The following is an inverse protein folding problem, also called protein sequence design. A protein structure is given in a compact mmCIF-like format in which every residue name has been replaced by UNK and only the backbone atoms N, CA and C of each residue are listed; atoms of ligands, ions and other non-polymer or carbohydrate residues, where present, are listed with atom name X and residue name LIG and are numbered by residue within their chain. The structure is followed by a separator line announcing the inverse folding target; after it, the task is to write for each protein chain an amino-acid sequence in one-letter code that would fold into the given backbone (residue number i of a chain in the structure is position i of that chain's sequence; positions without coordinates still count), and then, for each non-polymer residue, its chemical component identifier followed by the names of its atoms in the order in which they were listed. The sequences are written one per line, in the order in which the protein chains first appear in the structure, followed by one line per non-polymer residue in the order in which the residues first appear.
data_IF_427000270735
#
_entry.id   IF_427000270735
#
_cell.length_a   1.000
_cell.length_b   1.000
_cell.length_c   1.000
_cell.angle_alpha   90.00
_cell.angle_beta   90.00
_cell.angle_gamma   90.00
#
_symmetry.space_group_name_H-M   'P 1'
#
loop_
_entity.id
_entity.type
_entity.pdbx_description
1 polymer ?
#
# COMPACT_ATOMS: atom_id res chain seq x y z
N UNK A 1 17.96 17.88 14.96
CA UNK A 1 19.49 18.14 14.90
C UNK A 1 19.45 16.50 13.55
N UNK A 2 19.92 17.61 12.50
CA UNK A 2 19.72 16.26 11.33
C UNK A 2 21.39 15.55 10.82
N UNK A 3 21.62 14.62 10.65
CA UNK A 3 22.45 13.90 9.94
C UNK A 3 22.30 13.63 9.04
N UNK A 4 23.22 14.36 7.91
CA UNK A 4 23.49 14.44 6.78
C UNK A 4 24.35 12.89 5.99
N UNK A 5 23.73 12.42 5.66
CA UNK A 5 24.23 11.07 4.45
C UNK A 5 24.17 12.00 2.99
N UNK A 6 24.93 11.96 2.56
CA UNK A 6 25.06 12.20 0.66
C UNK A 6 23.58 12.68 -0.11
N UNK A 7 24.17 13.65 0.00
CA UNK A 7 23.23 14.37 -1.43
C UNK A 7 21.90 14.27 -1.90
N UNK A 8 21.40 14.11 -0.55
CA UNK A 8 19.54 14.03 -0.44
C UNK A 8 19.08 15.16 0.53
N UNK A 9 18.27 16.28 0.03
CA UNK A 9 17.65 16.70 1.28
C UNK A 9 16.47 16.27 0.82
N UNK A 10 16.32 15.33 2.11
CA UNK A 10 14.96 15.01 2.76
C UNK A 10 14.46 15.69 3.03
N UNK A 11 13.43 16.72 2.46
CA UNK A 11 12.57 17.34 3.44
C UNK A 11 11.03 17.08 3.92
N UNK A 12 11.29 16.88 4.81
CA UNK A 12 9.88 16.60 5.64
C UNK A 12 8.87 17.20 5.68
N UNK A 13 7.34 16.62 5.66
CA UNK A 13 6.83 17.80 5.61
C UNK A 13 6.37 18.26 7.16
N UNK A 14 5.65 19.14 7.18
CA UNK A 14 5.11 20.01 8.57
C UNK A 14 3.88 18.59 9.09
N UNK A 15 3.62 19.11 10.26
CA UNK A 15 2.83 17.93 10.57
C UNK A 15 0.99 18.22 9.74
N UNK A 16 0.87 19.43 9.55
CA UNK A 16 -0.37 19.85 8.79
C UNK A 16 -0.56 19.74 7.27
N UNK A 17 0.96 19.49 6.55
CA UNK A 17 1.16 19.07 5.23
C UNK A 17 0.74 17.37 5.27
N UNK A 18 1.25 16.88 6.23
CA UNK A 18 1.00 15.47 7.04
C UNK A 18 -0.21 14.93 7.01
N UNK A 19 -0.76 15.82 7.45
CA UNK A 19 -2.89 15.34 7.84
C UNK A 19 -3.46 15.58 6.51
N UNK A 20 -2.57 16.50 5.63
CA UNK A 20 -4.00 17.08 4.43
C UNK A 20 -3.24 15.88 3.25
N UNK A 21 -2.39 15.18 3.12
CA UNK A 21 -1.58 14.49 2.23
C UNK A 21 -2.67 13.08 2.89
N UNK A 22 -2.48 12.75 3.91
CA UNK A 22 -3.21 11.40 4.38
C UNK A 22 -4.31 11.29 3.91
N UNK A 23 -4.88 12.66 4.39
CA UNK A 23 -6.58 13.13 3.59
C UNK A 23 -6.71 12.82 2.59
N UNK A 24 -6.28 13.35 1.67
CA UNK A 24 -6.10 13.11 -0.07
C UNK A 24 -5.90 11.77 -0.63
N UNK A 25 -5.19 11.17 0.43
CA UNK A 25 -4.83 9.61 0.15
C UNK A 25 -6.16 8.84 0.40
N UNK A 26 -6.59 8.87 1.57
CA UNK A 26 -7.88 8.48 2.38
C UNK A 26 -9.12 8.80 1.46
N UNK A 27 -9.05 9.94 0.98
CA UNK A 27 -10.79 10.30 0.02
C UNK A 27 -10.34 9.40 -1.55
N UNK A 28 -8.81 9.29 -2.06
CA UNK A 28 -8.88 8.83 -2.93
C UNK A 28 -8.74 7.04 -3.12
N UNK A 29 -8.79 6.50 -2.03
CA UNK A 29 -8.57 4.90 -1.59
C UNK A 29 -10.55 4.88 -1.31
N UNK A 30 -11.02 5.83 -0.40
CA UNK A 30 -12.73 5.61 -0.61
C UNK A 30 -13.63 5.87 -1.73
N UNK A 31 -13.15 6.44 -2.67
CA UNK A 31 -13.76 6.96 -3.92
C UNK A 31 -13.43 5.77 -5.03
N UNK A 32 -12.12 5.01 -4.90
CA UNK A 32 -11.65 4.02 -6.03
C UNK A 32 -12.40 2.64 -5.36
N UNK A 33 -12.18 2.27 -3.83
CA UNK A 33 -13.14 1.15 -3.48
C UNK A 33 -14.91 1.82 -4.07
N UNK A 34 -15.20 2.79 -3.89
CA UNK A 34 -16.70 2.90 -4.40
C UNK A 34 -16.98 2.48 -5.64
N UNK A 35 -15.88 3.06 -6.60
CA UNK A 35 -16.03 2.47 -7.97
C UNK A 35 -16.24 1.17 -7.91
N UNK A 36 -15.52 0.38 -7.08
CA UNK A 36 -15.46 -1.18 -7.64
C UNK A 36 -16.67 -1.67 -6.60
N UNK A 37 -17.71 -1.11 -6.43
CA UNK A 37 -18.55 -1.76 -5.20
C UNK A 37 -18.00 -2.27 -3.73
N UNK A 38 -16.96 -1.60 -3.18
CA UNK A 38 -16.26 -1.82 -1.84
C UNK A 38 -16.76 -0.78 -1.31
N UNK A 39 -17.35 -1.04 0.32
CA UNK A 39 -17.58 -0.38 1.52
C UNK A 39 -16.44 -0.06 2.08
N UNK A 40 -16.17 1.12 2.21
CA UNK A 40 -14.47 1.83 2.89
C UNK A 40 -14.87 2.95 3.64
N UNK A 41 -14.09 3.61 4.25
CA UNK A 41 -14.50 4.69 5.19
C UNK A 41 -13.35 5.31 5.35
N UNK A 42 -12.29 6.72 5.29
CA UNK A 42 -11.60 6.84 5.49
C UNK A 42 -10.69 6.77 7.23
N UNK A 43 -11.70 6.11 8.30
CA UNK A 43 -11.02 5.96 9.13
C UNK A 43 -10.89 4.55 9.63
N UNK A 44 -11.47 3.76 8.81
CA UNK A 44 -11.39 2.21 8.46
C UNK A 44 -9.95 1.70 7.56
N UNK A 45 -9.45 2.72 6.65
CA UNK A 45 -8.49 2.48 6.10
C UNK A 45 -7.23 2.99 6.84
N UNK A 46 -7.25 4.43 7.11
CA UNK A 46 -6.34 4.60 8.70
C UNK A 46 -6.11 3.39 8.88
N UNK A 47 -7.32 3.30 10.12
CA UNK A 47 -6.70 1.91 11.12
C UNK A 47 -6.36 0.75 10.63
N UNK A 48 -6.37 0.90 9.15
CA UNK A 48 -5.64 -0.70 8.83
C UNK A 48 -4.27 0.01 8.49
N UNK A 49 -3.96 0.93 7.98
CA UNK A 49 -1.99 1.18 8.00
C UNK A 49 -1.35 0.94 9.11
N UNK A 50 -0.88 -0.32 9.18
CA UNK A 50 0.38 -0.37 9.66
C UNK A 50 0.10 -0.71 11.42
N UNK A 51 0.75 -0.26 12.37
CA UNK A 51 0.36 -0.99 13.81
C UNK A 51 0.79 0.59 14.58
N UNK A 52 1.85 1.47 14.31
CA UNK A 52 1.79 2.67 14.53
C UNK A 52 1.00 3.78 14.76
N UNK A 53 0.54 4.58 15.70
CA UNK A 53 -0.38 5.95 15.40
C UNK A 53 0.43 6.49 14.48
N UNK A 54 2.09 6.59 13.99
CA UNK A 54 2.68 8.26 13.27
C UNK A 54 3.09 6.90 11.89
N UNK A 55 2.88 5.66 11.64
CA UNK A 55 2.81 4.78 10.40
C UNK A 55 2.01 4.82 9.37
N UNK A 56 0.76 6.38 9.61
CA UNK A 56 -0.04 6.59 8.31
C UNK A 56 0.34 7.87 7.93
N UNK A 57 1.25 8.48 8.72
CA UNK A 57 1.83 9.86 8.08
C UNK A 57 3.08 9.36 7.96
N UNK A 58 4.22 8.53 7.69
CA UNK A 58 5.01 8.05 7.11
C UNK A 58 4.86 7.30 5.99
N UNK A 59 3.24 6.87 5.75
CA UNK A 59 3.09 6.38 4.31
C UNK A 59 2.93 7.44 3.75
N UNK A 60 2.25 8.68 4.44
CA UNK A 60 1.66 9.73 3.90
C UNK A 60 2.97 10.66 3.51
N UNK A 61 3.97 10.75 4.01
CA UNK A 61 5.38 11.45 3.71
C UNK A 61 6.34 10.91 2.71
N UNK A 62 5.85 9.08 2.51
CA UNK A 62 6.98 8.85 1.48
C UNK A 62 5.78 8.54 0.15
N UNK A 63 5.07 8.80 0.33
CA UNK A 63 4.06 8.97 -1.12
C UNK A 63 4.07 10.58 -1.76
N UNK A 64 4.32 11.19 -1.01
CA UNK A 64 4.97 12.81 -1.38
C UNK A 64 6.32 12.61 -2.25
N UNK A 65 6.95 11.67 -1.27
CA UNK A 65 8.53 11.79 -1.64
C UNK A 65 9.09 11.22 -3.09
N UNK A 66 7.67 10.17 -3.07
CA UNK A 66 7.44 9.56 -4.70
C UNK A 66 6.56 9.93 -5.54
N UNK A 67 6.58 11.37 -5.57
CA UNK A 67 5.38 11.93 -7.12
C UNK A 67 4.40 11.05 -7.15
N UNK A 68 3.64 10.57 -6.21
CA UNK A 68 2.55 10.11 -5.98
C UNK A 68 1.13 10.95 -5.87
N UNK A 69 1.26 11.93 -4.32
CA UNK A 69 0.70 12.88 -4.17
C UNK A 69 1.05 14.24 -4.35
N UNK A 70 1.16 15.09 -4.69
CA UNK A 70 1.97 16.32 -5.29
C UNK A 70 1.66 17.59 -4.51
N UNK A 71 1.54 18.92 -4.64
CA UNK A 71 1.31 20.23 -4.10
C UNK A 71 1.15 20.81 -4.69
N UNK A 72 -0.13 21.52 -5.22
CA UNK A 72 0.41 22.43 -6.56
C UNK A 72 -0.31 23.77 -5.57
N UNK A 73 -0.35 25.11 -5.96
CA UNK A 73 -0.83 26.32 -4.96
C UNK A 73 -1.61 25.32 -3.94
N UNK A 74 -0.33 24.94 -2.62
CA UNK A 74 -0.75 24.87 -1.58
C UNK A 74 -2.30 23.44 -1.72
N UNK A 75 -2.84 23.43 -2.73
CA UNK A 75 -3.42 21.95 -2.67
C UNK A 75 -2.87 20.98 -2.96
N UNK A 76 -2.96 19.57 -2.12
CA UNK A 76 -2.64 18.25 -2.31
C UNK A 76 -3.30 17.88 -3.06
N UNK A 77 -2.72 17.13 -4.24
CA UNK A 77 -3.90 16.34 -5.33
C UNK A 77 -2.48 14.60 -5.32
N UNK A 78 -3.58 14.18 -5.81
CA UNK A 78 -3.19 12.13 -6.25
C UNK A 78 -2.47 12.55 -7.57
N UNK A 79 -1.41 12.26 -8.25
CA UNK A 79 -1.24 12.20 -9.27
C UNK A 79 -1.39 11.26 -10.14
N UNK A 80 -1.24 11.16 -11.46
CA UNK A 80 -1.93 9.77 -11.92
C UNK A 80 -1.00 8.42 -12.18
N UNK A 81 0.02 8.74 -11.75
CA UNK A 81 1.05 7.54 -11.23
C UNK A 81 0.40 7.07 -9.73
N UNK A 82 -0.19 7.89 -8.68
CA UNK A 82 -0.25 7.86 -7.32
C UNK A 82 -1.71 6.89 -7.64
N UNK A 83 -3.06 7.57 -8.47
CA UNK A 83 -3.86 7.34 -8.68
C UNK A 83 -4.09 4.97 -9.14
N UNK A 84 -3.38 5.14 -9.77
CA UNK A 84 -3.12 3.95 -10.68
C UNK A 84 -3.10 3.03 -9.09
N UNK A 85 -1.60 3.22 -8.26
CA UNK A 85 -1.06 2.53 -7.61
C UNK A 85 -1.99 2.23 -6.25
N UNK A 86 -2.82 3.41 -6.03
CA UNK A 86 -4.12 3.34 -5.25
C UNK A 86 -5.30 2.55 -5.84
N UNK A 87 -4.72 2.18 -7.24
CA UNK A 87 -5.91 1.34 -7.59
C UNK A 87 -6.08 -0.18 -7.40
N UNK A 88 -4.69 -0.23 -7.69
CA UNK A 88 -3.86 -1.90 -7.54
C UNK A 88 -4.18 -2.01 -5.90
N UNK A 89 -3.45 -1.08 -5.26
CA UNK A 89 -4.10 -1.44 -3.85
C UNK A 89 -5.61 -1.76 -3.57
N UNK A 90 -6.44 -1.04 -4.16
CA UNK A 90 -7.82 -1.73 -3.42
C UNK A 90 -8.52 -2.67 -4.44
N UNK A 91 -7.71 -2.78 -5.77
CA UNK A 91 -7.58 -4.67 -6.66
C UNK A 91 -6.74 -5.79 -5.61
N UNK A 92 -6.27 -5.44 -5.22
CA UNK A 92 -5.46 -6.41 -4.17
C UNK A 92 -6.06 -6.86 -3.49
N UNK A 93 -6.54 -5.94 -2.15
CA UNK A 93 -7.69 -6.23 -1.42
C UNK A 93 -8.95 -7.18 -2.11
N UNK A 94 -9.67 -6.79 -2.80
CA UNK A 94 -10.51 -7.53 -3.65
C UNK A 94 -10.08 -8.92 -4.18
N UNK A 95 -8.48 -8.69 -4.27
CA UNK A 95 -8.37 -9.59 -4.87
C UNK A 95 -8.27 -11.22 -3.43
N UNK A 96 -7.88 -10.92 -2.10
CA UNK A 96 -7.97 -11.89 -1.11
C UNK A 96 -8.67 -11.10 -0.40
N UNK A 97 -10.08 -10.46 -0.58
CA UNK A 97 -11.36 -10.26 0.68
C UNK A 97 -11.76 -11.79 1.09
N UNK A 98 -12.09 -12.32 0.57
CA UNK A 98 -12.55 -13.84 1.07
C UNK A 98 -11.86 -14.98 1.77
N UNK A 99 -10.76 -14.64 1.45
CA UNK A 99 -9.25 -15.95 1.93
C UNK A 99 -8.63 -15.15 2.90
N UNK A 100 -8.80 -13.98 3.52
CA UNK A 100 -7.53 -13.34 4.23
C UNK A 100 -8.36 -13.47 5.35
N UNK A 101 -9.20 -14.06 6.38
CA UNK A 101 -9.36 -14.47 7.61
C UNK A 101 -9.53 -13.05 7.92
N UNK A 102 -9.26 -11.69 7.84
CA UNK A 102 -9.00 -10.71 8.51
C UNK A 102 -10.09 -10.28 9.64
N UNK A 103 -9.90 -10.71 10.40
CA UNK A 103 -11.03 -11.05 11.51
C UNK A 103 -11.92 -9.70 11.90
N UNK A 104 -11.60 -8.35 11.52
CA UNK A 104 -11.92 -7.35 11.82
C UNK A 104 -12.98 -6.55 10.78
N UNK A 105 -13.64 -7.94 9.88
CA UNK A 105 -14.50 -7.14 8.56
C UNK A 105 -14.70 -6.06 8.12
N UNK A 106 -13.77 -4.93 7.93
CA UNK A 106 -13.65 -4.31 7.09
C UNK A 106 -13.04 -3.81 6.46
N UNK A 107 -13.60 -3.69 4.98
CA UNK A 107 -12.91 -3.68 3.49
C UNK A 107 -12.10 -2.68 3.49
N UNK A 108 -12.38 -1.62 4.28
CA UNK A 108 -11.09 -0.58 4.72
C UNK A 108 -9.98 -0.85 5.39
N UNK A 109 -10.20 -1.60 6.32
CA UNK A 109 -8.74 -2.01 7.10
C UNK A 109 -8.18 -2.50 6.04
N UNK A 110 -8.83 -3.81 5.28
CA UNK A 110 -7.94 -4.42 4.22
C UNK A 110 -7.18 -3.33 3.25
N UNK A 111 -8.04 -3.00 2.69
CA UNK A 111 -7.61 -1.67 1.82
C UNK A 111 -6.38 -1.28 3.08
N UNK A 112 -5.98 -0.69 3.95
CA UNK A 112 -4.93 -0.06 4.61
C UNK A 112 -4.10 -0.55 4.55
N UNK A 113 -4.56 -2.15 5.22
CA UNK A 113 -3.28 -3.19 5.41
C UNK A 113 -2.42 -3.69 3.82
N UNK A 114 -3.18 -3.93 2.93
CA UNK A 114 -2.61 -4.03 1.43
C UNK A 114 -1.66 -2.78 1.31
N UNK A 115 -2.17 -1.36 1.56
CA UNK A 115 -1.34 -0.52 1.46
C UNK A 115 -0.01 -0.42 1.93
N UNK A 116 -0.18 -0.28 3.41
CA UNK A 116 1.04 -0.58 4.13
C UNK A 116 1.96 -1.44 4.11
N UNK A 117 1.49 -2.67 3.19
CA UNK A 117 2.68 -4.08 2.90
C UNK A 117 2.95 -3.76 1.57
N UNK A 118 2.57 -2.72 0.25
CA UNK A 118 2.76 -2.66 -0.70
C UNK A 118 3.98 -1.21 -0.49
N UNK A 119 4.13 -0.29 0.84
CA UNK A 119 4.96 1.00 0.94
C UNK A 119 6.42 0.45 1.89
N UNK A 120 6.00 -0.52 3.03
CA UNK A 120 6.92 -0.73 4.05
C UNK A 120 8.30 -0.87 3.59
N UNK A 121 8.29 -2.02 2.41
CA UNK A 121 9.88 -2.37 1.77
C UNK A 121 10.07 -1.38 0.14
N UNK A 122 9.14 -0.49 0.19
CA UNK A 122 9.22 0.66 -0.90
C UNK A 122 11.02 1.82 -0.82
N UNK A 123 11.54 2.04 0.20
CA UNK A 123 12.40 2.87 0.86
C UNK A 123 13.22 3.50 -0.08
N UNK A 124 13.78 2.29 -1.15
CA UNK A 124 14.81 2.71 -2.61
C UNK A 124 13.82 3.24 -3.87
N UNK A 125 12.77 2.80 -4.17
CA UNK A 125 11.54 2.83 -5.19
C UNK A 125 11.13 3.97 -5.37
N UNK A 126 11.12 4.44 -6.72
CA UNK A 126 10.31 5.52 -7.40
C UNK A 126 8.77 4.89 -7.66
N UNK A 127 7.54 6.24 -7.53
CA UNK A 127 6.29 5.69 -7.81
C UNK A 127 6.12 4.86 -9.21
N UNK A 128 6.94 4.80 -10.12
CA UNK A 128 6.32 4.11 -11.41
C UNK A 128 6.94 2.45 -10.91
N UNK A 129 8.36 2.52 -9.99
CA UNK A 129 8.50 1.43 -9.96
C UNK A 129 7.63 0.35 -9.02
N UNK A 130 7.15 1.43 -7.43
CA UNK A 130 6.26 0.49 -6.86
C UNK A 130 4.76 0.44 -7.27
N UNK A 131 4.47 1.21 -8.25
CA UNK A 131 3.22 1.15 -9.46
C UNK A 131 2.99 -0.39 -10.12
N UNK A 132 4.86 -0.53 -10.63
CA UNK A 132 4.91 -1.54 -11.69
C UNK A 132 5.29 -3.20 -10.94
N UNK A 133 5.40 -2.94 -9.63
CA UNK A 133 5.24 -4.25 -8.18
C UNK A 133 3.73 -4.43 -8.16
N UNK A 134 2.99 -3.46 -8.07
CA UNK A 134 1.78 -2.90 -7.66
C UNK A 134 0.92 -4.21 -8.53
N UNK A 135 1.35 -3.95 -10.01
CA UNK A 135 0.61 -4.25 -11.29
C UNK A 135 0.65 -5.81 -10.75
N UNK A 136 2.41 -5.83 -11.06
CA UNK A 136 2.78 -7.78 -10.68
C UNK A 136 2.10 -8.25 -9.28
N UNK A 137 2.05 -7.99 -8.24
CA UNK A 137 1.21 -8.35 -7.21
C UNK A 137 0.04 -9.05 -7.84
N UNK A 138 -0.48 -8.01 -8.24
CA UNK A 138 -1.93 -8.01 -8.64
C UNK A 138 -2.06 -9.58 -9.83
N UNK A 139 -1.18 -9.46 -10.77
CA UNK A 139 -1.20 -10.64 -11.66
C UNK A 139 -1.17 -11.83 -10.85
N UNK A 140 0.54 -12.06 -10.17
CA UNK A 140 0.40 -13.02 -9.73
C UNK A 140 -0.47 -13.91 -8.76
N UNK A 141 -1.37 -12.94 -7.98
CA UNK A 141 -2.34 -12.95 -6.68
C UNK A 141 -2.99 -14.46 -7.74
N UNK A 142 -3.66 -12.94 -8.74
CA UNK A 142 -4.74 -13.99 -9.86
C UNK A 142 -4.31 -15.26 -10.48
N UNK A 143 -2.95 -15.32 -10.49
CA UNK A 143 -2.51 -16.47 -11.14
C UNK A 143 -2.33 -17.71 -10.24
N UNK A 144 -1.66 -17.11 -8.84
CA UNK A 144 -1.79 -17.85 -7.67
C UNK A 144 -2.71 -19.02 -7.34
N UNK A 145 -4.74 -17.96 -7.21
CA UNK A 145 -6.08 -18.45 -7.08
C UNK A 145 -5.94 -19.38 -8.05
N UNK A 146 -6.02 -19.33 -9.63
CA UNK A 146 -6.16 -20.93 -10.35
C UNK A 146 -5.08 -21.63 -9.85
N UNK A 147 -3.72 -21.63 -9.94
CA UNK A 147 -3.21 -22.74 -9.83
C UNK A 147 -2.83 -23.43 -8.77
N UNK A 148 -2.96 -22.85 -7.69
CA UNK A 148 -2.24 -23.26 -6.55
C UNK A 148 -3.64 -22.47 -5.25
N UNK A 149 -4.95 -22.95 -5.15
CA UNK A 149 -5.90 -22.06 -4.29
C UNK A 149 -5.50 -22.34 -2.72
N UNK A 150 -4.08 -23.19 -2.61
CA UNK A 150 -3.98 -23.42 -0.74
C UNK A 150 -2.60 -22.15 -0.45
N UNK A 151 -1.92 -22.33 -2.11
CA UNK A 151 -0.52 -21.37 -1.87
C UNK A 151 -1.73 -20.18 -1.97
N UNK A 152 -2.24 -19.86 -2.49
CA UNK A 152 -3.40 -18.31 -2.27
C UNK A 152 -3.81 -18.27 -0.84
N UNK A 153 -4.51 -19.02 -0.61
CA UNK A 153 -4.96 -18.58 0.50
C UNK A 153 -3.88 -17.97 1.63
N UNK A 154 -2.73 -19.15 1.80
CA UNK A 154 -2.06 -19.00 2.42
C UNK A 154 -1.07 -17.14 2.49
N UNK A 155 -1.20 -17.20 0.95
CA UNK A 155 -0.76 -15.55 0.74
C UNK A 155 -1.57 -14.49 0.99
N UNK A 156 -2.86 -14.68 0.97
CA UNK A 156 -4.34 -14.04 1.17
C UNK A 156 -4.04 -13.64 2.59
N UNK A 157 -3.61 -14.51 3.63
CA UNK A 157 -3.96 -14.52 5.31
C UNK A 157 -3.01 -13.49 5.61
N UNK A 158 -1.66 -14.13 5.05
CA UNK A 158 -0.20 -13.04 4.95
C UNK A 158 0.07 -12.21 4.48
N UNK A 159 -0.17 -11.39 3.71
CA UNK A 159 0.23 -10.68 2.75
C UNK A 159 -0.38 -9.14 3.57
N UNK A 160 -1.28 -9.13 4.05
CA UNK A 160 -1.76 -7.87 4.74
C UNK A 160 -1.50 -7.73 6.52
N UNK A 161 -0.38 -8.95 6.83
CA UNK A 161 -0.04 -9.42 8.54
C UNK A 161 1.54 -8.76 8.53
N UNK A 162 1.92 -9.21 7.32
CA UNK A 162 3.34 -8.78 7.29
C UNK A 162 3.96 -7.70 7.59
N UNK A 163 4.76 -7.35 8.17
CA UNK A 163 6.11 -6.29 7.72
C UNK A 163 7.38 -6.64 7.23
N UNK A 164 7.18 -5.76 6.26
CA UNK A 164 8.51 -6.23 4.97
C UNK A 164 9.59 -5.08 5.60
N UNK A 165 9.99 -4.93 7.03
CA UNK A 165 11.06 -4.72 7.22
C UNK A 165 12.31 -4.39 6.34
N UNK A 166 12.71 -2.80 6.24
CA UNK A 166 14.10 -2.12 5.17
C UNK A 166 14.38 -3.51 4.06
N UNK A 167 12.95 -3.54 3.30
CA UNK A 167 13.09 -3.51 1.65
C UNK A 167 14.15 -4.93 1.47
N UNK A 168 14.10 -6.20 2.90
CA UNK A 168 14.64 -7.25 2.36
C UNK A 168 13.68 -8.25 2.21
N UNK A 169 12.65 -8.32 2.26
CA UNK A 169 11.36 -9.07 1.75
C UNK A 169 10.29 -8.03 1.26
N UNK A 170 9.72 -8.89 0.28
CA UNK A 170 8.63 -8.22 -0.73
C UNK A 170 7.27 -8.65 -1.02
N UNK A 171 6.41 -8.51 -0.67
CA UNK A 171 5.01 -9.02 -1.48
C UNK A 171 5.34 -10.25 -2.93
N UNK A 172 6.01 -9.47 -3.50
CA UNK A 172 6.30 -10.46 -4.54
C UNK A 172 7.08 -11.48 -4.07
N UNK A 173 8.10 -11.37 -3.25
CA UNK A 173 8.83 -12.97 -2.64
C UNK A 173 8.55 -13.86 -1.90
N UNK A 174 6.91 -12.95 -0.72
CA UNK A 174 5.78 -13.69 -0.42
C UNK A 174 5.07 -14.68 -1.22
N UNK A 175 4.74 -14.46 -2.52
CA UNK A 175 4.25 -14.87 -3.47
C UNK A 175 5.09 -16.04 -3.69
N UNK A 176 6.25 -15.69 -4.07
CA UNK A 176 7.21 -16.54 -5.14
C UNK A 176 7.52 -18.09 -3.99
N UNK A 177 7.88 -17.64 -2.60
CA UNK A 177 8.29 -18.62 -1.78
C UNK A 177 7.14 -19.28 -1.54
N UNK A 178 5.97 -18.80 -1.15
CA UNK A 178 4.66 -19.70 -0.89
C UNK A 178 4.33 -20.02 -1.79
N UNK A 179 4.61 -20.17 -3.27
CA UNK A 179 4.27 -20.79 -4.43
C UNK A 179 5.02 -22.35 -5.00
N UNK A 180 6.25 -21.89 -4.27
CA UNK A 180 7.43 -22.89 -4.82
C UNK A 180 8.30 -22.79 -5.85
N UNK A 181 8.10 -21.08 -6.54
CA UNK A 181 8.47 -21.00 -7.63
C UNK A 181 10.19 -20.30 -7.58
N UNK A 182 10.33 -20.40 -6.25
CA UNK A 182 12.24 -20.65 -5.36
C UNK A 182 12.76 -21.85 -5.66
N UNK A 183 13.14 -22.48 -6.10
CA UNK A 183 14.08 -23.61 -6.19
C UNK A 183 15.44 -23.07 -5.88
#
# INVERSE_FOLDING_TARGET
MGRIKAGVVVVYLDAGKLEKTLNVVLETLVILARKKGIRASRGGIKSGIGFGVDTPYLLAQGLTAREMIVERNGVFTTTAVGEKFLEHVVEIASIIEDDSLFPEFNSGKLIGAVLYALYDWSNTKTGEEMLSEAVQVASELRGLRARSPDAFKLVAITLPRMYYEDGKYTPLRLIQEVSGIVR
#
